data_IF_241980097046
#
_entry.id   IF_241980097046
#
_cell.length_a   1.000
_cell.length_b   1.000
_cell.length_c   1.000
_cell.angle_alpha   90.00
_cell.angle_beta   90.00
_cell.angle_gamma   90.00
#
_symmetry.space_group_name_H-M   'P 1'
#
loop_
_entity.id
_entity.type
_entity.pdbx_description
1 polymer ?
#
# COMPACT_ATOMS: atom_id res chain seq x y z
N UNK A 1 -7.05 -19.23 15.99
CA UNK A 1 -6.34 -17.87 15.05
C UNK A 1 -7.92 -18.22 13.86
N UNK A 2 -8.46 -17.48 13.12
CA UNK A 2 -8.97 -16.99 11.79
C UNK A 2 -8.69 -16.04 10.94
N UNK A 3 -8.54 -16.73 9.84
CA UNK A 3 -8.26 -15.28 8.77
C UNK A 3 -9.41 -14.59 8.59
N UNK A 4 -9.31 -13.33 7.87
CA UNK A 4 -10.67 -12.76 8.00
C UNK A 4 -11.56 -13.38 6.12
N UNK A 5 -10.83 -13.97 5.90
CA UNK A 5 -11.16 -14.33 4.40
C UNK A 5 -11.21 -15.31 4.10
N UNK A 6 -11.77 -16.23 3.73
CA UNK A 6 -11.22 -17.87 3.09
C UNK A 6 -10.82 -17.52 1.57
N UNK A 7 -9.22 -18.62 1.66
CA UNK A 7 -8.79 -17.96 0.14
C UNK A 7 -9.37 -18.47 -1.23
N UNK A 8 -10.15 -18.63 -1.02
CA UNK A 8 -11.37 -18.94 -2.23
C UNK A 8 -12.19 -17.80 -2.85
N UNK A 9 -12.32 -16.97 -2.01
CA UNK A 9 -12.45 -15.39 -2.20
C UNK A 9 -12.27 -14.74 -3.39
N UNK A 10 -12.88 -14.37 -4.48
CA UNK A 10 -12.34 -13.88 -5.37
C UNK A 10 -11.98 -12.52 -5.07
N UNK A 11 -10.99 -11.52 -6.03
CA UNK A 11 -10.34 -10.63 -5.20
C UNK A 11 -10.75 -8.87 -4.92
N UNK A 12 -11.74 -8.82 -6.16
CA UNK A 12 -12.84 -7.61 -5.43
C UNK A 12 -13.68 -7.54 -3.91
N UNK A 13 -14.23 -9.12 -4.06
CA UNK A 13 -14.76 -9.77 -2.71
C UNK A 13 -13.61 -9.76 -1.16
N UNK A 14 -12.62 -10.11 -1.43
CA UNK A 14 -11.79 -9.49 -0.39
C UNK A 14 -11.35 -8.35 -0.43
N UNK A 15 -10.83 -7.03 -1.04
CA UNK A 15 -10.90 -6.06 -1.17
C UNK A 15 -11.79 -5.13 -0.67
N UNK A 16 -13.46 -5.78 -0.60
CA UNK A 16 -14.38 -4.90 -0.09
C UNK A 16 -14.52 -5.49 1.49
N UNK A 17 -13.91 -6.54 1.48
CA UNK A 17 -14.20 -7.16 2.67
C UNK A 17 -13.26 -6.54 3.59
N UNK A 18 -11.72 -6.37 3.23
CA UNK A 18 -10.91 -5.48 4.21
C UNK A 18 -11.31 -3.72 4.28
N UNK A 19 -12.05 -3.55 3.44
CA UNK A 19 -12.29 -1.81 3.25
C UNK A 19 -13.34 -1.91 4.35
N UNK A 20 -14.50 -3.16 4.47
CA UNK A 20 -15.26 -2.64 5.23
C UNK A 20 -14.93 -3.10 7.19
N UNK A 21 -14.30 -4.09 7.13
CA UNK A 21 -14.15 -4.74 8.46
C UNK A 21 -12.50 -4.02 9.13
N UNK A 22 -11.79 -3.83 8.20
CA UNK A 22 -10.28 -3.66 8.53
C UNK A 22 -10.59 -1.87 8.81
N UNK A 23 -10.98 -0.94 7.60
CA UNK A 23 -10.50 0.87 7.25
C UNK A 23 -11.97 1.06 8.20
N UNK A 24 -12.99 0.59 7.70
CA UNK A 24 -14.39 0.87 8.58
C UNK A 24 -15.06 2.32 6.95
N UNK A 25 -14.56 1.37 5.78
CA UNK A 25 -14.68 2.03 4.78
C UNK A 25 -16.86 1.77 4.67
N UNK A 26 -17.18 2.74 3.91
CA UNK A 26 -18.56 1.91 3.26
C UNK A 26 -18.78 1.24 2.20
N UNK A 27 -17.39 0.88 1.50
CA UNK A 27 -17.18 -0.01 0.02
C UNK A 27 -15.75 0.49 -1.41
N UNK A 28 -15.93 0.04 -1.82
CA UNK A 28 -14.75 0.36 -2.79
C UNK A 28 -15.03 0.68 -3.77
N UNK A 29 -14.44 2.12 -4.23
CA UNK A 29 -15.08 2.15 -6.05
C UNK A 29 -13.46 2.20 -6.52
N UNK A 30 -13.85 1.18 -8.15
CA UNK A 30 -13.04 1.09 -8.51
C UNK A 30 -13.47 1.80 -9.84
N UNK A 31 -11.52 2.30 -10.51
CA UNK A 31 -11.34 2.84 -12.08
C UNK A 31 -11.68 1.82 -12.75
N UNK A 32 -11.89 2.22 -14.06
CA UNK A 32 -12.48 1.24 -15.48
C UNK A 32 -11.22 0.35 -15.36
N UNK A 33 -9.82 0.95 -14.88
CA UNK A 33 -8.99 0.15 -15.60
C UNK A 33 -8.39 -1.34 -14.87
N UNK A 34 -9.10 -0.71 -13.35
CA UNK A 34 -8.50 -1.61 -12.29
C UNK A 34 -9.91 -2.49 -11.73
N UNK A 35 -10.99 -2.13 -12.47
CA UNK A 35 -11.82 -3.35 -12.34
C UNK A 35 -11.40 -4.13 -14.01
N UNK A 36 -11.04 -3.86 -15.02
CA UNK A 36 -10.80 -4.53 -16.62
C UNK A 36 -9.62 -5.43 -15.32
N UNK A 37 -8.97 -4.86 -15.06
CA UNK A 37 -7.70 -6.08 -14.57
C UNK A 37 -8.32 -7.24 -13.20
N UNK A 38 -9.08 -6.59 -12.93
CA UNK A 38 -9.25 -7.23 -11.30
C UNK A 38 -10.32 -8.49 -11.86
N UNK A 39 -11.16 -8.03 -13.09
CA UNK A 39 -11.80 -9.23 -13.62
C UNK A 39 -10.98 -10.17 -14.76
N UNK A 40 -9.65 -9.75 -15.23
CA UNK A 40 -8.98 -10.83 -15.87
C UNK A 40 -8.19 -11.43 -14.63
N UNK A 41 -7.90 -10.78 -13.51
CA UNK A 41 -7.19 -11.76 -12.51
C UNK A 41 -8.07 -12.99 -12.18
N UNK A 42 -9.15 -12.42 -11.86
CA UNK A 42 -10.43 -13.09 -11.02
C UNK A 42 -10.78 -14.48 -12.27
N UNK A 43 -10.67 -14.45 -13.50
CA UNK A 43 -10.89 -14.91 -14.63
C UNK A 43 -9.87 -15.82 -15.04
N UNK A 44 -8.49 -15.44 -14.22
CA UNK A 44 -7.68 -16.70 -14.67
C UNK A 44 -7.17 -17.61 -13.90
N UNK A 45 -7.52 -18.78 -12.77
CA UNK A 45 -7.18 -20.17 -12.23
C UNK A 45 -5.65 -19.92 -11.69
N UNK A 46 -4.86 -19.01 -12.70
CA UNK A 46 -3.62 -18.99 -11.94
C UNK A 46 -3.48 -18.02 -10.82
N UNK A 47 -4.02 -17.46 -10.97
CA UNK A 47 -4.10 -16.08 -9.49
C UNK A 47 -4.85 -16.31 -8.39
N UNK A 48 -5.87 -17.41 -8.61
CA UNK A 48 -6.46 -18.05 -7.08
C UNK A 48 -5.91 -18.00 -5.77
N UNK A 49 -4.31 -18.59 -6.10
CA UNK A 49 -3.73 -19.10 -4.99
C UNK A 49 -2.42 -17.82 -4.87
N UNK A 50 -2.90 -16.51 -5.28
CA UNK A 50 -2.59 -15.15 -5.25
C UNK A 50 -3.38 -14.49 -3.37
N UNK A 51 -2.65 -14.03 -3.31
CA UNK A 51 -2.88 -13.15 -1.68
C UNK A 51 -3.01 -11.80 -2.17
N UNK A 52 -3.75 -11.20 -1.42
CA UNK A 52 -4.13 -9.73 -1.73
C UNK A 52 -3.31 -8.59 -0.50
N UNK A 53 -2.61 -7.92 -1.16
CA UNK A 53 -2.01 -6.27 -0.30
C UNK A 53 -2.22 -5.80 -0.71
N UNK A 54 -3.01 -4.74 0.24
CA UNK A 54 -3.73 -3.42 0.28
C UNK A 54 -2.20 -2.35 0.39
N UNK A 55 -2.20 -1.20 -0.72
CA UNK A 55 -1.66 -0.50 -1.19
C UNK A 55 -1.95 0.59 -0.84
N UNK A 56 -1.63 1.33 0.20
CA UNK A 56 -2.68 2.86 0.50
C UNK A 56 -1.58 3.67 1.14
N UNK A 57 -2.09 5.23 1.78
CA UNK A 57 -1.39 5.78 2.55
C UNK A 57 -1.41 5.26 4.10
N UNK A 58 -0.10 5.23 5.02
CA UNK A 58 -0.14 4.46 6.06
C UNK A 58 -0.26 5.75 7.36
N UNK A 59 -0.80 7.29 6.81
CA UNK A 59 -0.77 7.89 7.69
C UNK A 59 -2.49 8.52 8.13
N UNK A 60 -3.47 7.07 7.68
CA UNK A 60 -4.90 7.11 7.88
C UNK A 60 -5.04 5.83 7.81
N UNK A 61 -6.39 5.62 8.40
CA UNK A 61 -6.90 4.30 8.06
C UNK A 61 -7.86 4.67 6.58
N UNK A 62 -7.84 5.46 6.19
CA UNK A 62 -8.89 6.00 4.56
C UNK A 62 -7.16 6.23 3.82
N UNK A 63 -7.72 6.16 2.55
CA UNK A 63 -6.91 6.62 1.48
C UNK A 63 -6.49 7.86 1.68
N UNK A 64 -6.89 9.03 2.16
CA UNK A 64 -6.58 10.67 2.36
C UNK A 64 -5.82 10.39 3.47
N UNK A 65 -5.08 10.71 3.58
CA UNK A 65 -3.98 11.20 4.85
C UNK A 65 -3.82 12.23 5.66
N UNK A 66 -5.25 12.71 5.47
CA UNK A 66 -5.24 14.11 6.53
C UNK A 66 -7.16 13.79 6.98
N UNK A 67 -7.40 12.62 7.09
CA UNK A 67 -8.60 11.88 7.60
C UNK A 67 -8.08 10.97 8.92
N UNK A 68 -8.32 11.42 9.98
CA UNK A 68 -7.28 11.05 11.27
C UNK A 68 -8.71 10.49 12.02
N UNK A 69 -8.03 9.71 13.21
CA UNK A 69 -8.82 8.87 13.61
C UNK A 69 -9.79 7.70 13.05
N UNK A 70 -10.85 7.37 13.22
CA UNK A 70 -11.46 6.15 12.90
C UNK A 70 -12.81 6.85 11.98
N UNK A 71 -11.85 7.27 10.46
CA UNK A 71 -13.27 7.73 9.74
C UNK A 71 -14.40 6.69 9.06
N UNK A 72 -15.34 7.71 8.84
CA UNK A 72 -16.87 6.86 8.43
C UNK A 72 -17.08 7.30 7.03
N UNK A 73 -17.89 6.76 6.79
CA UNK A 73 -18.99 6.95 5.36
C UNK A 73 -18.08 7.35 4.40
N UNK A 74 -17.20 6.57 4.29
CA UNK A 74 -15.96 7.13 2.65
C UNK A 74 -15.91 5.68 2.21
N UNK A 75 -15.62 6.13 0.87
CA UNK A 75 -15.45 5.11 -0.26
C UNK A 75 -13.68 4.61 -0.90
N UNK A 76 -13.75 3.52 -0.43
CA UNK A 76 -11.99 3.31 -0.88
C UNK A 76 -11.48 3.17 -2.51
N UNK A 77 -11.13 4.32 -3.13
CA UNK A 77 -10.92 4.13 -4.53
C UNK A 77 -9.91 3.39 -4.35
N UNK A 78 -9.88 2.70 -5.36
CA UNK A 78 -8.54 1.83 -6.23
C UNK A 78 -8.68 2.17 -7.74
N UNK A 79 -7.46 2.91 -8.13
CA UNK A 79 -7.10 3.19 -9.36
C UNK A 79 -6.44 2.30 -10.15
N UNK A 80 -5.69 1.54 -9.70
CA UNK A 80 -4.87 0.29 -10.19
C UNK A 80 -5.09 -0.72 -9.62
N UNK A 81 -4.60 -2.10 -10.44
CA UNK A 81 -3.95 -3.12 -8.91
C UNK A 81 -2.41 -3.78 -9.73
N UNK A 82 -1.57 -3.94 -9.10
CA UNK A 82 -0.21 -3.85 -9.23
C UNK A 82 0.05 -5.99 -9.41
N UNK A 83 0.98 -6.36 -10.08
CA UNK A 83 1.12 -8.15 -9.61
C UNK A 83 2.58 -8.34 -9.21
N UNK A 84 2.69 -9.16 -8.55
CA UNK A 84 3.87 -9.74 -7.87
C UNK A 84 4.12 -11.02 -8.12
N UNK A 85 4.31 -11.25 -9.27
CA UNK A 85 4.28 -13.11 -9.30
C UNK A 85 5.42 -13.48 -8.62
N UNK A 86 6.54 -13.44 -8.29
CA UNK A 86 7.50 -13.88 -7.69
C UNK A 86 6.95 -14.10 -6.00
N UNK A 87 6.14 -13.30 -5.15
CA UNK A 87 5.82 -13.06 -4.09
C UNK A 87 4.41 -13.39 -4.11
N UNK A 88 3.13 -14.26 -4.94
CA UNK A 88 2.33 -14.11 -5.19
C UNK A 88 1.05 -13.16 -4.58
N UNK A 89 1.56 -11.98 -4.56
CA UNK A 89 0.37 -10.55 -4.33
C UNK A 89 -0.17 -10.24 -5.42
N UNK A 90 -1.25 -9.32 -5.26
CA UNK A 90 -2.36 -9.02 -6.07
C UNK A 90 -2.57 -7.75 -5.27
N UNK A 91 -1.85 -6.24 -5.93
CA UNK A 91 -1.93 -5.05 -4.85
C UNK A 91 -2.78 -4.38 -5.18
N UNK A 92 -4.14 -3.91 -5.03
CA UNK A 92 -4.95 -2.90 -5.36
C UNK A 92 -3.89 -1.78 -4.58
N UNK A 93 -3.94 -0.88 -5.74
CA UNK A 93 -3.73 0.81 -5.34
C UNK A 93 -5.05 1.82 -5.25
N UNK A 94 -5.01 2.32 -3.77
CA UNK A 94 -5.98 3.14 -3.40
C UNK A 94 -4.72 4.41 -2.85
N UNK A 95 -5.22 5.24 -3.94
CA UNK A 95 -4.57 7.07 -3.66
C UNK A 95 -3.27 7.18 -4.87
N UNK A 96 -2.91 7.88 -4.59
CA UNK A 96 -0.73 7.69 -5.36
C UNK A 96 0.19 7.61 -4.33
N UNK A 97 0.98 7.12 -4.61
CA UNK A 97 2.23 5.84 -3.83
C UNK A 97 3.25 6.76 -4.85
N UNK A 98 4.25 6.88 -4.29
CA UNK A 98 5.92 7.01 -4.64
C UNK A 98 6.55 6.12 -4.76
N UNK A 99 7.11 4.94 -5.46
CA UNK A 99 7.62 3.97 -5.66
C UNK A 99 9.05 4.64 -5.47
N UNK A 100 9.78 5.57 -5.57
CA UNK A 100 10.78 6.29 -5.77
C UNK A 100 10.65 7.51 -4.97
N UNK A 101 11.09 7.28 -3.58
CA UNK A 101 11.70 8.66 -2.82
C UNK A 101 12.88 9.86 -3.27
N UNK A 102 12.02 10.95 -3.32
CA UNK A 102 13.13 12.32 -4.00
C UNK A 102 13.96 12.45 -2.75
N UNK A 103 14.95 13.07 -2.98
CA UNK A 103 15.96 13.55 -2.21
C UNK A 103 15.26 15.08 -1.79
N UNK A 104 15.23 15.35 -0.44
CA UNK A 104 14.74 16.99 0.25
C UNK A 104 15.78 17.91 0.02
N UNK A 105 15.29 19.31 -0.37
CA UNK A 105 16.00 20.79 -0.83
C UNK A 105 16.94 20.61 0.16
N UNK A 106 17.20 20.71 1.43
CA UNK A 106 18.55 20.15 2.13
C UNK A 106 18.50 19.09 2.57
N UNK A 107 19.62 18.14 1.54
CA UNK A 107 19.75 16.62 1.89
C UNK A 107 21.03 16.59 2.39
N UNK A 108 20.28 15.35 3.94
CA UNK A 108 21.37 14.75 4.48
C UNK A 108 22.84 14.55 4.28
N UNK A 109 23.11 14.37 2.81
CA UNK A 109 24.44 13.64 2.24
C UNK A 109 25.34 14.85 2.33
N UNK A 110 24.80 16.19 2.33
CA UNK A 110 26.11 17.39 2.77
C UNK A 110 26.84 17.22 4.50
N UNK A 111 25.54 16.94 4.93
CA UNK A 111 26.00 16.76 6.33
C UNK A 111 27.50 15.63 6.59
N UNK A 112 26.92 14.66 5.52
CA UNK A 112 27.95 13.68 6.04
C UNK A 112 29.47 13.80 5.85
N UNK A 113 30.61 13.34 6.64
CA UNK A 113 31.43 13.40 7.05
C UNK A 113 32.63 12.49 7.68
N UNK A 114 33.77 12.24 7.02
CA UNK A 114 34.56 11.19 8.15
C UNK A 114 35.81 11.92 8.68
N UNK A 115 35.87 11.51 10.10
CA UNK A 115 37.45 11.98 10.90
C UNK A 115 38.61 11.48 10.19
N UNK A 116 38.92 11.75 9.57
CA UNK A 116 40.33 10.62 8.78
C UNK A 116 41.37 10.34 9.94
N UNK A 117 41.54 11.10 11.33
CA UNK A 117 42.20 10.46 12.10
C UNK A 117 41.35 8.98 13.12
N UNK A 118 40.15 9.54 13.59
CA UNK A 118 39.37 8.66 13.96
C UNK A 118 38.38 7.44 13.74
N UNK A 119 38.47 7.41 11.92
CA UNK A 119 37.40 7.11 11.19
C UNK A 119 36.12 7.13 11.69
N UNK A 120 36.07 7.79 12.15
CA UNK A 120 34.13 7.70 12.53
C UNK A 120 33.25 8.86 11.91
N UNK A 121 32.25 8.45 11.00
CA UNK A 121 31.19 9.40 10.65
C UNK A 121 30.82 9.95 11.41
N UNK A 122 30.36 11.40 10.71
CA UNK A 122 29.18 12.40 11.35
C UNK A 122 28.08 12.14 10.46
N UNK A 123 27.07 12.80 10.98
CA UNK A 123 26.56 13.22 10.35
C UNK A 123 25.58 12.33 9.61
N UNK A 124 25.46 10.74 9.93
CA UNK A 124 24.49 9.60 9.17
C UNK A 124 23.68 9.10 10.22
N UNK A 125 23.73 9.93 11.42
CA UNK A 125 22.71 9.70 12.30
C UNK A 125 22.56 10.78 13.39
N UNK A 126 21.59 11.62 14.31
CA UNK A 126 21.73 12.52 15.46
C UNK A 126 22.87 11.78 16.12
N UNK A 127 23.44 12.78 16.44
CA UNK A 127 24.83 12.26 17.96
C UNK A 127 23.85 13.52 18.79
N UNK A 128 23.34 13.45 19.48
CA UNK A 128 22.95 14.27 20.70
C UNK A 128 24.50 14.35 21.56
#
# INVERSE_FOLDING_TARGET
FQFLYPKEMKLRQRVEKIAKVVYGASGVAWSVEAETKAKAFEADPKYDDYTTMMVKTHLSLSHDPTLKGVPKNWTLPIRDVLIYSGAKFLCPMAGTISLMPATGSDPAFKKIDVDVKTGKVHGLHDVS
#
